data_IF_169934831965
#
_entry.id   IF_169934831965
#
_cell.length_a   1.000
_cell.length_b   1.000
_cell.length_c   1.000
_cell.angle_alpha   90.00
_cell.angle_beta   90.00
_cell.angle_gamma   90.00
#
_symmetry.space_group_name_H-M   'P 1'
#
loop_
_entity.id
_entity.type
_entity.pdbx_description
1 polymer ?
#
# COMPACT_ATOMS: atom_id res chain seq x y z
N UNK A 1 -18.63 8.72 -66.55
CA UNK A 1 -17.48 9.43 -66.31
C UNK A 1 -17.14 9.86 -64.71
N UNK A 2 -18.62 10.97 -64.95
CA UNK A 2 -18.89 11.70 -63.14
C UNK A 2 -18.73 10.47 -62.74
N UNK A 3 -19.77 9.33 -63.13
CA UNK A 3 -19.79 8.52 -61.41
C UNK A 3 -18.50 8.23 -60.94
N UNK A 4 -17.96 7.30 -61.90
CA UNK A 4 -16.47 7.10 -61.33
C UNK A 4 -15.80 7.91 -60.64
N UNK A 5 -15.78 9.07 -61.17
CA UNK A 5 -14.75 10.23 -60.53
C UNK A 5 -15.60 10.83 -58.90
N UNK A 6 -16.87 10.58 -58.52
CA UNK A 6 -17.19 10.85 -57.90
C UNK A 6 -17.02 9.40 -56.42
N UNK A 7 -16.93 8.36 -57.29
CA UNK A 7 -16.37 7.23 -56.43
C UNK A 7 -15.13 7.23 -55.76
N UNK A 8 -14.24 7.99 -56.68
CA UNK A 8 -12.58 7.85 -56.47
C UNK A 8 -12.94 8.60 -55.18
N UNK A 9 -13.04 10.26 -55.43
CA UNK A 9 -13.39 11.06 -54.09
C UNK A 9 -14.05 10.73 -52.94
N UNK A 10 -14.88 9.57 -53.17
CA UNK A 10 -15.61 9.11 -51.69
C UNK A 10 -14.52 7.79 -51.07
N UNK A 11 -13.72 7.47 -52.19
CA UNK A 11 -12.44 5.99 -51.60
C UNK A 11 -11.28 7.03 -50.80
N UNK A 12 -10.85 7.88 -51.72
CA UNK A 12 -10.13 8.70 -51.00
C UNK A 12 -10.03 9.36 -49.66
N UNK A 13 -11.68 9.73 -49.48
CA UNK A 13 -12.07 10.22 -48.31
C UNK A 13 -12.16 9.29 -47.23
N UNK A 14 -12.68 7.84 -47.67
CA UNK A 14 -12.21 6.94 -46.46
C UNK A 14 -11.18 5.98 -46.50
N UNK A 15 -10.22 6.27 -47.13
CA UNK A 15 -8.85 5.86 -46.92
C UNK A 15 -8.11 6.76 -46.16
N UNK A 16 -8.58 8.21 -46.66
CA UNK A 16 -7.58 9.26 -45.49
C UNK A 16 -8.09 9.25 -43.74
N UNK A 17 -9.63 8.69 -43.56
CA UNK A 17 -10.16 8.69 -42.59
C UNK A 17 -9.74 7.06 -41.86
N UNK A 18 -9.52 6.26 -42.34
CA UNK A 18 -9.16 5.12 -41.87
C UNK A 18 -7.70 5.15 -41.60
N UNK A 19 -6.75 5.90 -42.29
CA UNK A 19 -5.24 6.01 -41.74
C UNK A 19 -5.21 7.15 -40.66
N UNK A 20 -6.52 7.68 -40.79
CA UNK A 20 -6.03 8.96 -39.30
C UNK A 20 -6.71 7.84 -38.14
N UNK A 21 -7.58 6.96 -38.72
CA UNK A 21 -7.78 5.88 -37.28
C UNK A 21 -6.70 5.56 -37.42
N UNK A 22 -6.12 5.02 -37.89
CA UNK A 22 -5.03 3.49 -37.91
C UNK A 22 -3.88 4.19 -37.15
N UNK A 23 -3.53 5.99 -37.38
CA UNK A 23 -2.61 5.97 -36.49
C UNK A 23 -2.63 6.54 -35.07
N UNK A 24 -4.28 6.63 -34.86
CA UNK A 24 -4.49 7.18 -33.16
C UNK A 24 -4.61 6.06 -32.55
N UNK A 25 -4.50 4.49 -33.13
CA UNK A 25 -4.70 3.52 -32.68
C UNK A 25 -2.60 2.50 -32.65
N UNK A 26 -2.61 3.37 -33.16
CA UNK A 26 -0.82 2.74 -33.16
C UNK A 26 -0.84 4.05 -32.01
N UNK A 27 -1.02 5.17 -32.05
CA UNK A 27 -0.29 5.79 -30.57
C UNK A 27 -1.30 5.62 -29.49
N UNK A 28 -2.28 5.01 -29.32
CA UNK A 28 -2.80 4.28 -28.11
C UNK A 28 -2.00 3.07 -27.85
N UNK A 29 -1.51 2.08 -28.84
CA UNK A 29 -0.73 1.11 -28.46
C UNK A 29 0.70 1.00 -28.11
N UNK A 30 1.19 2.30 -28.42
CA UNK A 30 2.80 2.48 -28.26
C UNK A 30 2.38 2.93 -26.43
N UNK A 31 1.54 3.87 -25.95
CA UNK A 31 1.28 4.40 -24.78
C UNK A 31 0.61 3.06 -24.17
N UNK A 32 0.32 2.36 -24.78
CA UNK A 32 -0.51 0.73 -23.65
C UNK A 32 1.03 0.21 -23.08
N UNK A 33 1.86 -0.37 -24.26
CA UNK A 33 2.85 -1.08 -23.91
C UNK A 33 3.89 -0.30 -23.50
N UNK A 34 3.81 1.21 -23.01
CA UNK A 34 4.90 1.69 -22.32
C UNK A 34 4.25 1.93 -21.13
N UNK A 35 2.82 1.43 -20.65
CA UNK A 35 2.32 1.71 -19.02
C UNK A 35 2.41 0.11 -18.82
N UNK A 36 2.23 -0.82 -19.60
CA UNK A 36 2.47 -2.22 -19.44
C UNK A 36 3.59 -2.24 -18.15
N UNK A 37 4.54 -1.59 -18.51
CA UNK A 37 5.90 -1.39 -17.52
C UNK A 37 7.05 -2.28 -17.96
N UNK A 38 6.81 -2.87 -18.81
CA UNK A 38 7.90 -3.81 -19.58
C UNK A 38 8.52 -3.94 -20.92
N UNK A 39 8.33 -3.18 -21.47
CA UNK A 39 8.49 -2.64 -22.76
C UNK A 39 9.35 -1.65 -22.66
N UNK A 40 10.76 -1.64 -22.96
CA UNK A 40 11.73 -0.27 -23.54
C UNK A 40 11.22 0.58 -24.87
N UNK A 41 11.69 1.20 -25.25
CA UNK A 41 11.23 2.30 -26.16
C UNK A 41 11.73 0.95 -27.35
N UNK A 42 12.88 0.57 -27.35
CA UNK A 42 12.93 -0.16 -28.74
C UNK A 42 12.55 -1.68 -28.17
N UNK A 43 12.09 -2.26 -28.00
CA UNK A 43 11.16 -3.38 -27.27
C UNK A 43 9.84 -2.73 -28.41
N UNK A 44 9.25 -1.87 -27.68
CA UNK A 44 7.97 -1.05 -28.59
C UNK A 44 8.49 -1.33 -30.28
N UNK A 45 9.59 -0.83 -30.63
CA UNK A 45 10.06 -0.62 -31.44
C UNK A 45 10.01 -2.00 -32.67
N UNK A 46 10.87 -3.35 -32.01
CA UNK A 46 10.75 -4.23 -32.16
C UNK A 46 9.30 -4.66 -32.41
N UNK A 47 8.89 -4.75 -31.05
CA UNK A 47 7.38 -4.87 -31.36
C UNK A 47 5.87 -4.94 -32.21
N UNK A 48 6.30 -3.32 -32.72
CA UNK A 48 5.79 -2.94 -33.82
C UNK A 48 6.02 -3.76 -35.46
N UNK A 49 7.65 -2.85 -35.48
CA UNK A 49 8.29 -4.07 -37.07
C UNK A 49 7.99 -5.53 -37.20
N UNK A 50 8.49 -6.08 -36.45
CA UNK A 50 8.86 -7.76 -36.05
C UNK A 50 7.39 -8.28 -36.05
N UNK A 51 6.61 -7.61 -35.19
CA UNK A 51 5.26 -8.29 -34.50
C UNK A 51 3.72 -8.10 -35.38
N UNK A 52 3.86 -6.75 -35.96
CA UNK A 52 3.07 -5.72 -36.76
C UNK A 52 2.93 -5.83 -37.93
N UNK A 53 4.72 -5.53 -38.52
CA UNK A 53 5.09 -5.20 -40.03
C UNK A 53 4.97 -3.59 -40.05
N UNK A 54 4.66 -2.75 -38.78
CA UNK A 54 5.12 -1.50 -38.75
C UNK A 54 5.68 -0.48 -38.62
N UNK A 55 6.47 0.19 -39.13
CA UNK A 55 7.77 0.75 -39.42
C UNK A 55 7.56 1.85 -38.53
N UNK A 56 8.33 2.34 -37.04
CA UNK A 56 8.24 3.39 -36.77
C UNK A 56 10.04 3.25 -36.64
N UNK A 57 10.05 4.80 -36.33
CA UNK A 57 11.23 5.03 -35.77
C UNK A 57 11.55 5.37 -34.35
N UNK A 58 12.56 5.07 -33.21
CA UNK A 58 12.90 5.50 -32.00
C UNK A 58 12.09 6.63 -31.44
N UNK A 59 12.63 7.92 -32.14
CA UNK A 59 12.19 9.15 -31.82
C UNK A 59 10.43 9.54 -32.03
N UNK A 60 9.75 8.74 -33.13
CA UNK A 60 8.38 8.50 -33.02
C UNK A 60 7.75 7.95 -31.86
N UNK A 61 8.04 6.86 -31.92
CA UNK A 61 7.72 6.26 -30.12
C UNK A 61 8.14 7.38 -29.04
N UNK A 62 9.30 7.75 -28.58
CA UNK A 62 9.67 8.94 -27.88
C UNK A 62 8.04 9.98 -28.08
N UNK A 63 8.50 10.34 -29.38
CA UNK A 63 7.26 11.85 -29.15
C UNK A 63 6.15 11.30 -28.25
N UNK A 64 5.22 10.20 -29.16
CA UNK A 64 4.09 9.77 -28.85
C UNK A 64 4.22 9.65 -27.14
N UNK A 65 4.81 8.71 -26.56
CA UNK A 65 5.41 8.99 -25.03
C UNK A 65 5.13 10.35 -24.63
N UNK A 66 5.96 11.34 -24.92
CA UNK A 66 6.03 12.33 -24.32
C UNK A 66 4.67 13.38 -24.62
N UNK A 67 4.08 13.24 -26.07
CA UNK A 67 2.61 13.85 -25.97
C UNK A 67 1.69 13.39 -25.18
N UNK A 68 2.04 12.28 -25.01
CA UNK A 68 0.89 11.22 -23.64
C UNK A 68 1.04 11.93 -22.38
N UNK A 69 2.21 12.20 -22.09
CA UNK A 69 2.51 12.32 -20.83
C UNK A 69 1.67 13.65 -20.20
N UNK A 70 2.39 14.95 -21.72
CA UNK A 70 1.88 16.25 -21.13
C UNK A 70 0.22 16.27 -21.50
N UNK A 71 -0.69 15.39 -22.15
CA UNK A 71 -1.72 14.98 -22.33
C UNK A 71 -2.41 14.40 -20.81
N UNK A 72 -1.69 13.52 -20.23
CA UNK A 72 -1.86 13.07 -18.79
C UNK A 72 -2.20 14.21 -18.07
N UNK A 73 -1.37 15.33 -17.96
CA UNK A 73 -1.42 16.14 -17.16
C UNK A 73 -2.68 16.96 -17.19
N UNK A 74 -3.29 17.31 -18.38
CA UNK A 74 -4.29 18.02 -18.60
C UNK A 74 -5.62 16.93 -18.20
N UNK A 75 -5.07 15.95 -18.70
CA UNK A 75 -6.36 15.09 -18.43
C UNK A 75 -6.75 14.78 -16.81
N UNK A 76 -5.62 14.73 -16.01
CA UNK A 76 -6.01 14.78 -14.74
C UNK A 76 -6.72 16.39 -13.90
N UNK A 77 -6.03 17.44 -14.54
CA UNK A 77 -6.73 18.38 -13.94
C UNK A 77 -8.07 18.46 -14.57
N UNK A 78 -8.87 17.97 -15.66
CA UNK A 78 -10.12 17.56 -15.97
C UNK A 78 -10.95 16.77 -14.59
N UNK A 79 -10.06 15.59 -14.96
CA UNK A 79 -10.45 14.71 -13.57
C UNK A 79 -11.08 14.68 -12.08
N UNK A 80 -9.83 15.97 -11.90
CA UNK A 80 -9.64 16.66 -10.78
C UNK A 80 -10.96 17.86 -10.57
N UNK A 81 -11.83 17.72 -11.54
CA UNK A 81 -12.62 18.69 -11.39
C UNK A 81 -14.21 18.00 -11.03
N UNK A 82 -14.63 16.70 -11.79
CA UNK A 82 -15.10 15.91 -11.58
C UNK A 82 -15.67 15.09 -10.72
N UNK A 83 -14.37 14.43 -9.96
CA UNK A 83 -13.86 13.49 -8.52
C UNK A 83 -13.61 14.22 -7.66
N UNK A 84 -14.72 13.73 -6.86
CA UNK A 84 -14.90 14.11 -5.78
C UNK A 84 -13.59 13.67 -4.48
N UNK A 85 -12.62 14.72 -4.23
CA UNK A 85 -11.78 13.56 -3.44
C UNK A 85 -12.23 13.43 -2.06
N UNK A 86 -11.61 12.59 -1.21
CA UNK A 86 -12.13 12.33 0.10
C UNK A 86 -11.71 13.25 1.00
N UNK A 87 -10.96 14.32 0.77
CA UNK A 87 -9.74 15.18 1.59
C UNK A 87 -8.52 14.31 2.55
N UNK A 88 -8.56 13.28 2.62
CA UNK A 88 -7.79 12.58 2.87
C UNK A 88 -6.77 12.21 1.94
N UNK A 89 -5.02 11.97 2.76
CA UNK A 89 -4.04 11.59 1.56
C UNK A 89 -3.23 10.49 2.42
N UNK A 90 -2.81 9.74 1.65
CA UNK A 90 -1.64 8.93 1.78
C UNK A 90 -0.28 8.94 0.93
N UNK A 91 0.39 9.40 2.21
CA UNK A 91 2.13 9.59 1.44
C UNK A 91 3.07 8.87 1.98
N UNK A 92 3.48 8.26 0.86
CA UNK A 92 4.58 7.16 1.45
C UNK A 92 6.09 7.42 0.10
N UNK A 93 6.74 6.49 0.68
CA UNK A 93 7.73 6.45 -0.28
C UNK A 93 8.15 4.95 -1.05
N UNK A 94 7.98 4.99 -2.16
CA UNK A 94 8.63 3.81 -3.25
C UNK A 94 9.31 4.22 -4.09
N UNK A 95 10.00 2.73 -3.94
CA UNK A 95 11.44 2.72 -4.39
C UNK A 95 10.93 2.19 -6.19
N UNK A 96 11.78 2.78 -6.89
CA UNK A 96 11.98 2.31 -8.62
C UNK A 96 12.88 1.83 -8.91
N UNK A 97 12.91 0.55 -9.98
CA UNK A 97 13.97 -0.12 -10.77
C UNK A 97 14.27 0.65 -11.73
N UNK A 98 14.94 1.68 -12.09
CA UNK A 98 15.54 2.26 -13.50
C UNK A 98 16.71 2.00 -14.02
N UNK A 99 16.92 1.38 -14.46
CA UNK A 99 18.61 1.49 -15.61
C UNK A 99 19.61 0.65 -14.36
N UNK A 100 18.74 -0.01 -13.84
CA UNK A 100 19.64 -1.35 -12.73
C UNK A 100 20.20 -0.45 -11.06
N UNK A 101 19.54 1.21 -11.19
CA UNK A 101 19.38 2.04 -10.31
C UNK A 101 17.86 2.05 -9.59
N UNK A 102 18.24 1.82 -8.03
CA UNK A 102 17.32 2.30 -7.34
C UNK A 102 16.87 3.83 -7.07
N UNK A 103 15.77 4.09 -7.85
CA UNK A 103 15.22 5.69 -7.31
C UNK A 103 14.43 5.67 -6.33
N UNK A 104 14.47 6.68 -5.77
CA UNK A 104 13.44 7.19 -4.85
C UNK A 104 12.23 7.44 -5.53
N UNK A 105 10.74 7.60 -5.10
CA UNK A 105 9.77 8.55 -5.54
C UNK A 105 8.89 8.68 -4.15
N UNK A 106 8.17 10.33 -3.94
CA UNK A 106 7.09 10.01 -2.94
C UNK A 106 6.10 9.91 -3.93
N UNK A 107 4.92 8.92 -3.63
CA UNK A 107 3.41 9.02 -3.91
C UNK A 107 2.97 9.45 -2.80
N UNK A 108 1.91 10.67 -3.37
CA UNK A 108 0.57 11.23 -2.73
C UNK A 108 -0.79 10.44 -3.30
N UNK A 109 -1.59 9.41 -2.57
CA UNK A 109 -2.70 8.42 -2.81
C UNK A 109 -4.23 9.03 -2.31
N UNK A 110 -5.14 9.07 -2.87
CA UNK A 110 -6.43 9.72 -2.09
C UNK A 110 -7.09 8.18 -1.77
N UNK A 111 -6.55 7.68 -0.15
CA UNK A 111 -6.83 6.65 0.58
C UNK A 111 -8.51 5.62 -0.15
N UNK A 112 -9.29 6.37 -0.33
CA UNK A 112 -10.53 6.16 -0.88
C UNK A 112 -11.19 5.79 -2.47
N UNK A 113 -10.75 6.70 -2.63
CA UNK A 113 -10.79 6.27 -4.47
C UNK A 113 -9.68 5.68 -4.96
N UNK A 114 -8.58 5.74 -4.75
CA UNK A 114 -7.14 4.68 -5.43
C UNK A 114 -6.75 5.81 -6.08
N UNK A 115 -6.76 6.95 -6.04
CA UNK A 115 -6.16 7.97 -7.00
C UNK A 115 -4.58 8.48 -6.69
N UNK A 116 -3.61 8.06 -7.48
CA UNK A 116 -2.68 8.59 -7.21
C UNK A 116 -2.34 10.09 -7.60
N UNK A 117 -2.74 11.20 -6.87
CA UNK A 117 -2.88 12.45 -7.18
C UNK A 117 -1.32 13.19 -7.31
N UNK A 118 -0.17 12.15 -7.16
CA UNK A 118 1.14 13.16 -6.95
C UNK A 118 1.98 11.58 -7.12
N UNK A 119 3.07 11.67 -8.18
CA UNK A 119 4.36 10.35 -7.89
C UNK A 119 5.36 11.57 -8.19
N UNK A 120 6.03 11.65 -7.39
CA UNK A 120 7.67 12.41 -8.27
C UNK A 120 8.68 11.95 -7.40
N UNK A 121 9.99 11.60 -8.78
CA UNK A 121 11.24 11.13 -8.37
C UNK A 121 11.92 11.86 -7.16
N UNK A 122 12.81 11.32 -6.54
CA UNK A 122 13.39 12.08 -5.37
C UNK A 122 14.62 11.82 -5.43
N UNK A 123 15.89 12.70 -5.12
CA UNK A 123 17.38 12.26 -4.95
C UNK A 123 17.53 11.50 -4.07
N UNK A 124 16.99 11.75 -2.92
CA UNK A 124 17.36 11.23 -1.69
C UNK A 124 15.98 11.05 -0.57
N UNK A 125 16.02 10.46 0.31
CA UNK A 125 14.76 10.00 1.53
C UNK A 125 15.47 11.39 2.59
N UNK A 126 14.97 12.73 2.29
CA UNK A 126 14.89 13.43 3.01
C UNK A 126 14.15 14.22 2.80
N UNK A 127 13.96 15.26 4.23
CA UNK A 127 13.05 16.45 4.58
C UNK A 127 13.02 17.31 3.42
N UNK A 128 13.92 17.75 3.38
CA UNK A 128 14.79 18.58 2.25
C UNK A 128 13.11 17.71 0.76
N UNK A 129 13.49 17.02 0.35
CA UNK A 129 13.17 16.47 -1.39
C UNK A 129 11.55 16.15 -1.08
N UNK A 130 11.36 15.62 0.39
CA UNK A 130 9.87 15.22 0.46
C UNK A 130 9.31 16.64 0.70
N UNK A 131 9.27 18.07 1.47
CA UNK A 131 8.93 18.94 1.35
C UNK A 131 8.87 19.56 0.16
N UNK A 132 9.57 19.70 -0.94
CA UNK A 132 9.66 20.41 -2.30
C UNK A 132 8.17 19.56 -2.93
N UNK A 133 8.08 18.02 -3.01
CA UNK A 133 6.92 17.34 -3.31
C UNK A 133 5.70 18.09 -2.50
N UNK A 134 5.61 18.26 -1.47
CA UNK A 134 4.35 18.39 -0.49
C UNK A 134 4.51 20.26 -0.68
N UNK A 135 5.09 20.90 -1.18
CA UNK A 135 5.12 22.14 -1.61
C UNK A 135 4.26 22.34 -2.78
N UNK A 136 4.76 21.70 -3.66
CA UNK A 136 4.24 21.69 -5.06
C UNK A 136 2.71 20.87 -5.40
N UNK A 137 2.22 19.72 -4.12
CA UNK A 137 1.28 19.44 -4.47
C UNK A 137 0.47 20.57 -3.49
N UNK A 138 0.82 21.18 -2.52
CA UNK A 138 0.02 22.27 -1.98
C UNK A 138 -0.11 23.38 -3.05
N UNK A 139 0.77 24.00 -3.44
CA UNK A 139 0.46 25.00 -4.59
C UNK A 139 -0.69 24.33 -6.22
N UNK A 140 -0.26 23.15 -6.18
CA UNK A 140 -1.48 22.81 -6.91
C UNK A 140 -2.98 22.83 -6.62
N UNK A 141 -3.08 23.64 -5.51
CA UNK A 141 -4.86 23.70 -5.14
C UNK A 141 -4.95 22.83 -4.10
N UNK A 142 -3.91 21.42 -3.60
CA UNK A 142 -4.61 20.90 -2.74
C UNK A 142 -4.63 21.46 -1.06
N UNK A 143 -3.95 22.30 -1.10
CA UNK A 143 -3.89 22.71 0.72
C UNK A 143 -4.73 22.90 1.16
N UNK A 144 -6.07 23.34 0.67
CA UNK A 144 -7.15 23.57 1.49
C UNK A 144 -8.49 22.50 1.25
N UNK A 145 -7.70 21.27 0.43
CA UNK A 145 -8.64 20.27 0.05
C UNK A 145 -8.33 19.22 1.19
N UNK A 146 -7.24 19.63 1.31
CA UNK A 146 -6.92 18.00 2.19
C UNK A 146 -6.91 18.59 3.92
N UNK A 147 -7.83 17.62 4.33
CA UNK A 147 -8.39 17.47 6.02
C UNK A 147 -7.30 16.50 6.77
N UNK A 148 -6.78 15.65 6.29
CA UNK A 148 -6.30 14.29 6.72
C UNK A 148 -4.91 13.64 6.02
N UNK A 149 -4.46 13.61 6.51
CA UNK A 149 -2.72 12.86 5.74
C UNK A 149 -2.17 11.83 6.65
N UNK A 150 -2.33 10.71 5.88
CA UNK A 150 -1.66 9.66 6.81
C UNK A 150 -0.17 9.21 5.83
N UNK A 151 0.69 9.10 7.01
CA UNK A 151 2.40 8.85 6.58
C UNK A 151 2.59 7.73 6.99
N UNK A 152 3.79 6.69 7.11
CA UNK A 152 4.43 6.08 7.80
C UNK A 152 5.07 6.73 8.64
N UNK A 153 6.13 5.67 9.97
CA UNK A 153 6.50 6.40 11.07
C UNK A 153 8.03 7.50 11.15
N UNK A 154 8.60 7.84 9.44
CA UNK A 154 9.65 8.70 9.13
C UNK A 154 9.28 9.68 9.84
N UNK A 155 9.83 10.29 10.57
CA UNK A 155 10.07 11.65 11.06
C UNK A 155 10.11 13.16 10.27
N UNK A 156 10.76 12.53 8.64
CA UNK A 156 11.01 13.23 7.72
C UNK A 156 9.76 13.93 7.33
N UNK A 157 8.70 13.78 7.17
CA UNK A 157 7.16 14.24 6.71
C UNK A 157 6.71 14.77 8.08
N UNK A 158 7.19 15.27 9.47
CA UNK A 158 6.30 15.71 10.48
C UNK A 158 6.28 17.09 9.89
N UNK A 159 7.68 17.87 9.87
CA UNK A 159 7.56 19.28 9.69
C UNK A 159 7.32 19.45 8.23
N UNK A 160 7.99 19.41 6.76
CA UNK A 160 7.05 19.02 5.40
C UNK A 160 5.89 19.58 5.66
N UNK A 161 4.96 18.21 6.21
CA UNK A 161 3.44 18.37 6.11
C UNK A 161 2.83 19.80 6.84
N UNK A 162 2.92 19.74 7.68
CA UNK A 162 2.88 20.95 8.86
C UNK A 162 2.59 22.08 7.78
N UNK A 163 4.19 22.18 7.32
CA UNK A 163 4.19 23.67 6.89
C UNK A 163 3.75 23.84 5.24
N UNK A 164 3.02 22.58 4.52
CA UNK A 164 2.74 22.98 3.28
C UNK A 164 1.12 22.22 3.71
N UNK A 165 0.62 21.84 4.41
CA UNK A 165 -0.37 21.24 4.84
C UNK A 165 -1.11 21.87 6.11
N UNK A 166 -0.92 22.70 6.50
CA UNK A 166 -1.04 23.05 8.03
C UNK A 166 -2.73 22.97 8.54
N UNK A 167 -3.62 23.13 7.48
CA UNK A 167 -5.09 22.54 8.00
C UNK A 167 -5.35 21.21 8.61
N UNK A 168 -4.26 20.37 7.66
CA UNK A 168 -4.40 19.05 7.45
C UNK A 168 -4.35 18.20 8.82
N UNK A 169 -5.18 17.31 9.70
CA UNK A 169 -4.72 16.59 10.71
C UNK A 169 -3.71 15.59 10.25
N UNK A 170 -2.70 15.20 11.23
CA UNK A 170 -1.57 14.02 11.05
C UNK A 170 -2.07 13.05 11.41
N UNK A 171 -2.19 11.73 11.03
CA UNK A 171 -2.23 10.64 11.48
C UNK A 171 -1.41 9.81 10.97
N UNK A 172 -0.39 8.66 11.53
CA UNK A 172 -0.08 7.17 10.89
C UNK A 172 -0.83 6.53 10.54
N UNK A 173 -0.31 6.13 9.16
CA UNK A 173 -0.96 5.29 8.32
C UNK A 173 -0.87 3.79 9.17
N UNK A 174 -2.37 3.50 9.32
CA UNK A 174 -2.37 2.24 10.31
C UNK A 174 -2.05 0.85 9.65
N UNK A 175 -2.26 0.98 7.99
CA UNK A 175 -1.23 0.08 7.38
C UNK A 175 0.36 -0.14 7.73
N UNK A 176 0.43 1.21 7.22
CA UNK A 176 2.36 0.57 7.93
C UNK A 176 2.49 0.23 9.29
N UNK A 177 1.60 0.65 10.11
CA UNK A 177 1.73 0.72 12.05
C UNK A 177 1.81 -1.53 11.69
N UNK A 178 0.67 -1.73 10.82
CA UNK A 178 0.23 -3.51 11.41
C UNK A 178 1.24 -4.08 10.77
N UNK A 179 1.34 -3.31 9.10
CA UNK A 179 2.43 -4.42 8.23
C UNK A 179 4.05 -4.50 8.78
N UNK A 180 4.33 -3.31 8.88
CA UNK A 180 5.75 -3.10 8.77
C UNK A 180 6.49 -2.96 9.80
N UNK A 181 5.30 -2.18 11.16
CA UNK A 181 5.54 -2.60 12.18
C UNK A 181 5.24 -3.54 13.32
N UNK A 182 4.35 -3.92 13.50
CA UNK A 182 3.79 -5.08 14.22
C UNK A 182 4.30 -6.00 13.45
N UNK A 183 3.42 -6.59 12.41
CA UNK A 183 3.94 -7.93 11.28
C UNK A 183 5.42 -8.39 11.01
N UNK A 184 6.57 -6.71 10.60
CA UNK A 184 7.85 -7.18 10.85
C UNK A 184 8.18 -7.75 12.11
N UNK A 185 7.94 -7.61 13.64
CA UNK A 185 8.74 -7.63 14.49
C UNK A 185 7.92 -8.90 15.16
N UNK A 186 6.66 -9.40 14.81
CA UNK A 186 5.96 -11.07 15.01
C UNK A 186 6.52 -11.74 14.30
N UNK A 187 6.94 -11.04 12.83
CA UNK A 187 7.93 -12.29 11.63
C UNK A 187 9.33 -12.31 12.16
N UNK A 188 9.83 -11.66 12.40
CA UNK A 188 11.64 -11.28 12.94
C UNK A 188 11.21 -12.54 14.45
N UNK A 189 10.41 -12.23 14.97
CA UNK A 189 9.99 -13.22 16.67
C UNK A 189 10.06 -14.40 16.16
N UNK A 190 9.28 -14.92 14.50
CA UNK A 190 8.60 -16.10 14.64
C UNK A 190 10.21 -17.16 13.48
N UNK A 191 10.64 -15.92 12.88
CA UNK A 191 11.73 -16.62 12.54
C UNK A 191 13.08 -16.86 13.48
N UNK A 192 13.19 -16.20 14.32
CA UNK A 192 14.24 -16.45 15.71
C UNK A 192 13.59 -17.75 16.44
N UNK A 193 12.02 -18.13 17.02
CA UNK A 193 12.19 -19.28 17.59
C UNK A 193 12.16 -20.18 16.44
N UNK A 194 11.51 -20.28 15.00
CA UNK A 194 11.93 -21.35 14.23
C UNK A 194 13.58 -21.61 14.11
N UNK A 195 14.74 -20.84 13.82
CA UNK A 195 15.84 -21.00 14.27
C UNK A 195 16.09 -21.77 14.98
N UNK A 196 16.17 -21.22 16.61
CA UNK A 196 16.33 -22.06 17.54
C UNK A 196 15.70 -23.37 17.67
N UNK A 197 14.31 -23.44 17.11
CA UNK A 197 13.99 -25.13 17.09
C UNK A 197 14.37 -26.13 16.18
N UNK A 198 15.16 -25.27 15.18
CA UNK A 198 15.71 -26.21 13.86
C UNK A 198 17.11 -26.50 14.79
N UNK A 199 17.73 -25.71 14.97
CA UNK A 199 19.02 -25.85 15.61
C UNK A 199 19.10 -26.97 17.15
N UNK A 200 18.48 -26.86 17.83
CA UNK A 200 18.26 -27.87 18.68
C UNK A 200 17.79 -29.28 18.08
N UNK A 201 16.79 -29.23 17.02
CA UNK A 201 16.65 -30.79 16.51
C UNK A 201 17.97 -31.50 15.67
N UNK A 202 18.65 -30.05 14.97
CA UNK A 202 19.90 -30.54 14.39
C UNK A 202 20.89 -30.75 15.15
N UNK A 203 20.90 -30.72 16.29
CA UNK A 203 21.94 -30.97 17.84
C UNK A 203 21.39 -32.57 18.23
N UNK A 204 19.95 -32.43 18.92
CA UNK A 204 19.69 -33.39 18.94
C UNK A 204 19.81 -34.58 18.21
N UNK A 205 19.65 -34.80 16.50
CA UNK A 205 19.77 -35.47 15.78
C UNK A 205 21.11 -35.65 15.59
N UNK A 206 22.18 -34.92 15.67
CA UNK A 206 23.52 -35.01 15.65
C UNK A 206 24.30 -35.84 16.79
N UNK A 207 23.20 -36.31 17.98
CA UNK A 207 23.93 -36.95 19.56
C UNK A 207 22.97 -37.68 19.47
N UNK A 208 22.35 -38.59 19.09
CA UNK A 208 21.18 -39.59 19.58
C UNK A 208 21.51 -40.60 20.70
N UNK A 209 22.84 -40.53 20.97
CA UNK A 209 23.41 -41.17 22.54
C UNK A 209 23.41 -40.33 23.61
N UNK A 210 24.02 -41.05 24.80
CA UNK A 210 24.06 -40.39 25.93
C UNK A 210 24.90 -39.21 25.23
N UNK A 211 24.41 -37.46 25.77
CA UNK A 211 25.52 -36.86 25.73
C UNK A 211 26.83 -36.62 26.46
N UNK A 212 27.66 -36.06 25.93
CA UNK A 212 29.16 -36.16 26.86
C UNK A 212 28.72 -34.69 28.04
N UNK A 213 29.56 -34.51 28.82
CA UNK A 213 29.15 -33.01 29.65
C UNK A 213 29.48 -31.82 28.83
N UNK A 214 30.26 -31.59 27.65
CA UNK A 214 30.31 -30.51 27.12
C UNK A 214 28.97 -30.44 26.11
N UNK A 215 28.80 -31.20 25.90
CA UNK A 215 27.63 -31.72 24.67
C UNK A 215 26.24 -31.25 25.45
N UNK A 216 26.03 -31.95 26.76
CA UNK A 216 24.88 -31.71 27.66
C UNK A 216 24.98 -30.21 27.77
N UNK A 217 26.28 -29.52 28.43
CA UNK A 217 26.32 -28.07 28.34
C UNK A 217 26.12 -27.10 27.06
N UNK A 218 26.48 -27.68 26.40
CA UNK A 218 25.55 -26.97 24.79
C UNK A 218 24.60 -27.00 24.26
N UNK A 219 23.78 -28.46 24.93
CA UNK A 219 22.14 -28.53 24.77
C UNK A 219 21.28 -27.48 25.70
N UNK A 220 21.72 -27.85 26.39
CA UNK A 220 21.03 -26.44 27.24
C UNK A 220 21.02 -25.45 27.08
N UNK A 221 22.04 -24.49 26.73
CA UNK A 221 22.10 -23.45 26.15
C UNK A 221 21.18 -23.22 25.07
N UNK A 222 20.94 -24.58 23.78
CA UNK A 222 20.26 -24.65 23.05
C UNK A 222 18.61 -24.07 23.97
N UNK A 223 18.38 -25.07 24.30
CA UNK A 223 17.14 -25.21 25.21
C UNK A 223 17.01 -23.70 25.50
N UNK A 224 17.86 -22.99 26.45
CA UNK A 224 17.50 -21.79 26.86
C UNK A 224 16.55 -21.13 26.06
N UNK A 225 17.86 -20.84 24.78
CA UNK A 225 17.84 -20.23 24.01
C UNK A 225 16.13 -19.78 23.02
N UNK A 226 15.88 -21.20 22.63
CA UNK A 226 14.54 -21.55 22.33
C UNK A 226 13.60 -21.03 23.74
N UNK A 227 13.79 -21.31 24.67
CA UNK A 227 12.97 -21.13 25.47
C UNK A 227 12.63 -19.71 25.31
N UNK A 228 13.98 -19.06 25.16
CA UNK A 228 14.10 -16.91 25.50
C UNK A 228 13.23 -16.73 24.12
N UNK A 229 13.04 -17.30 22.88
CA UNK A 229 12.90 -17.14 21.67
C UNK A 229 11.05 -17.30 21.66
N UNK A 230 10.45 -18.37 22.28
CA UNK A 230 9.52 -18.84 22.60
C UNK A 230 8.19 -17.52 23.48
N UNK A 231 9.17 -17.30 24.23
CA UNK A 231 8.70 -16.19 25.46
C UNK A 231 8.64 -14.82 24.73
N UNK A 232 9.52 -14.51 23.42
CA UNK A 232 9.57 -13.10 22.75
C UNK A 232 8.49 -13.29 21.67
N UNK A 233 8.34 -14.64 20.75
CA UNK A 233 7.58 -14.60 20.16
C UNK A 233 5.81 -14.60 20.91
N UNK A 234 5.88 -15.42 21.68
CA UNK A 234 4.43 -15.91 22.97
C UNK A 234 4.20 -14.05 23.27
N UNK A 235 5.09 -13.10 23.46
CA UNK A 235 4.44 -11.60 23.84
C UNK A 235 4.63 -10.97 22.66
N UNK A 236 4.45 -11.42 21.75
CA UNK A 236 4.12 -10.53 20.19
C UNK A 236 2.61 -11.08 19.40
N UNK A 237 2.84 -12.09 19.89
CA UNK A 237 1.87 -13.19 19.26
C UNK A 237 0.07 -12.59 19.99
N UNK A 238 0.52 -12.26 21.28
CA UNK A 238 -0.73 -12.22 22.31
C UNK A 238 -1.04 -10.62 22.22
N UNK A 239 -1.63 -10.03 21.17
CA UNK A 239 -2.39 -8.82 21.03
C UNK A 239 -2.82 -8.42 22.46
N UNK A 240 -2.91 -7.97 23.28
CA UNK A 240 -3.86 -8.01 24.64
C UNK A 240 -5.05 -6.99 24.00
N UNK A 241 -5.94 -8.09 23.99
CA UNK A 241 -7.42 -8.03 24.02
C UNK A 241 -7.83 -6.20 24.83
N UNK A 242 -6.82 -6.09 25.27
CA UNK A 242 -6.86 -4.42 26.36
C UNK A 242 -6.51 -3.37 25.94
N UNK A 243 -6.06 -3.24 24.51
CA UNK A 243 -5.32 -1.92 24.26
C UNK A 243 -6.14 -0.68 23.88
N UNK A 244 -7.35 -0.88 25.10
CA UNK A 244 -8.05 0.84 25.15
C UNK A 244 -7.32 1.80 25.43
N UNK A 245 -5.93 2.03 25.80
CA UNK A 245 -5.48 3.01 26.61
C UNK A 245 -4.17 3.29 25.66
N UNK A 246 -3.91 3.33 24.49
CA UNK A 246 -2.60 4.51 24.07
C UNK A 246 -3.13 5.76 24.51
N UNK A 247 -1.99 6.40 25.49
CA UNK A 247 -2.09 7.38 25.64
C UNK A 247 -1.81 8.68 24.23
N UNK A 248 -3.20 9.29 24.27
CA UNK A 248 -2.89 10.37 22.94
C UNK A 248 -2.00 11.34 23.92
N UNK A 249 -1.03 11.29 23.05
CA UNK A 249 0.09 12.95 24.10
C UNK A 249 -0.46 14.50 23.73
N UNK A 250 -1.65 14.78 24.49
CA UNK A 250 -2.75 15.89 24.70
C UNK A 250 -1.40 16.94 24.97
N UNK A 251 -1.32 17.83 23.65
CA UNK A 251 -0.58 18.86 23.79
C UNK A 251 -0.71 20.29 24.76
N UNK A 252 -0.24 20.46 25.66
CA UNK A 252 -0.46 21.38 26.93
C UNK A 252 -1.57 22.45 26.19
N UNK A 253 -2.78 22.45 26.46
CA UNK A 253 -3.30 24.11 26.26
C UNK A 253 -2.57 25.23 26.82
N UNK A 254 -2.14 26.13 26.61
CA UNK A 254 -1.95 27.59 26.47
C UNK A 254 -2.75 27.89 27.41
N UNK A 255 -2.66 28.61 28.29
CA UNK A 255 -3.61 29.13 29.59
C UNK A 255 -3.65 30.40 28.89
N UNK A 256 -5.12 30.38 29.57
CA UNK A 256 -5.88 32.15 29.98
C UNK A 256 -6.36 31.82 30.96
N UNK A 257 -6.09 32.53 31.76
CA UNK A 257 -7.57 33.21 32.81
C UNK A 257 -7.66 34.19 33.23
N UNK A 258 -8.13 35.02 33.89
CA UNK A 258 -9.30 34.35 34.88
C UNK A 258 -10.47 35.14 35.35
N UNK A 259 -11.23 33.91 36.49
CA UNK A 259 -11.83 34.65 37.36
C UNK A 259 -13.86 34.16 37.00
N UNK A 260 -14.39 33.79 38.12
CA UNK A 260 -15.56 33.66 38.60
C UNK A 260 -16.38 32.28 39.01
N UNK A 261 -16.41 32.68 40.25
CA UNK A 261 -16.37 32.17 41.63
C UNK A 261 -18.46 31.10 41.55
N UNK A 262 -18.23 30.13 41.93
CA UNK A 262 -18.70 29.78 43.20
C UNK A 262 -20.36 29.16 42.85
N UNK A 263 -20.84 27.99 42.90
CA UNK A 263 -21.69 27.56 43.82
C UNK A 263 -21.71 25.85 43.96
N UNK A 264 -21.93 25.50 44.93
CA UNK A 264 -22.23 24.13 45.82
C UNK A 264 -23.39 23.14 45.18
N UNK A 265 -23.29 22.03 44.94
CA UNK A 265 -24.26 20.79 45.81
C UNK A 265 -23.75 19.64 45.52
N UNK A 266 -23.49 18.75 46.43
CA UNK A 266 -23.54 17.35 46.60
C UNK A 266 -24.73 16.52 46.62
N UNK A 267 -25.25 15.54 46.16
CA UNK A 267 -26.39 14.30 46.11
C UNK A 267 -25.61 13.59 45.82
N UNK A 268 -25.82 12.15 46.61
CA UNK A 268 -25.37 10.73 46.07
C UNK A 268 -26.63 9.87 45.70
N UNK A 269 -25.99 9.10 44.86
CA UNK A 269 -27.03 7.84 44.82
C UNK A 269 -27.65 7.35 43.82
N UNK A 270 -27.22 6.48 42.86
CA UNK A 270 -28.07 5.52 42.18
C UNK A 270 -27.17 3.67 41.83
N UNK A 271 -27.63 3.01 42.55
CA UNK A 271 -26.62 1.94 41.80
C UNK A 271 -27.26 1.08 40.70
N UNK A 272 -26.60 0.22 40.07
CA UNK A 272 -26.92 0.09 38.50
C UNK A 272 -27.87 -1.21 38.40
N UNK A 273 -29.26 -0.91 37.47
CA UNK A 273 -29.74 -1.86 37.34
C UNK A 273 -28.95 -3.26 36.40
N UNK A 274 -29.08 -4.08 37.24
CA UNK A 274 -28.62 -5.60 36.28
C UNK A 274 -30.10 -6.22 35.60
N UNK A 275 -29.54 -6.04 34.09
CA UNK A 275 -30.55 -7.17 33.08
C UNK A 275 -29.74 -7.88 32.73
N UNK A 276 -30.13 -9.12 32.46
CA UNK A 276 -28.98 -10.24 31.77
C UNK A 276 -29.97 -10.39 30.63
N UNK A 277 -29.96 -11.09 29.10
CA UNK A 277 -30.49 -11.46 28.78
C UNK A 277 -29.86 -10.94 27.15
N UNK A 278 -29.54 -12.01 26.33
CA UNK A 278 -28.86 -13.26 25.55
C UNK A 278 -29.13 -13.70 24.39
N UNK A 279 -28.23 -15.09 24.08
CA UNK A 279 -27.64 -14.95 22.60
C UNK A 279 -26.51 -14.31 21.84
N UNK A 280 -25.46 -14.76 21.78
CA UNK A 280 -24.52 -14.62 20.97
C UNK A 280 -24.82 -15.48 19.75
N UNK A 281 -25.24 -14.64 18.21
CA UNK A 281 -24.66 -15.48 16.65
C UNK A 281 -23.86 -15.28 16.51
N UNK A 282 -23.12 -16.50 16.31
CA UNK A 282 -21.31 -16.71 16.14
C UNK A 282 -21.81 -17.01 14.18
N UNK A 283 -20.49 -15.68 14.16
CA UNK A 283 -20.20 -14.87 13.00
C UNK A 283 -18.68 -15.26 12.78
N UNK A 284 -18.06 -15.01 11.61
CA UNK A 284 -16.48 -14.33 11.41
C UNK A 284 -16.39 -13.25 12.04
N UNK A 285 -15.24 -12.99 12.76
CA UNK A 285 -14.82 -11.80 12.69
C UNK A 285 -14.53 -10.97 11.92
N UNK A 286 -15.93 -9.84 12.05
CA UNK A 286 -15.61 -8.50 11.41
C UNK A 286 -14.21 -7.35 11.39
N UNK A 287 -13.38 -7.15 10.94
CA UNK A 287 -12.69 -6.15 10.98
C UNK A 287 -12.87 -4.69 10.52
N UNK A 288 -13.58 -4.54 12.37
CA UNK A 288 -13.78 -2.66 12.18
C UNK A 288 -12.65 -1.84 12.11
N UNK A 289 -12.88 -0.50 11.15
CA UNK A 289 -11.87 0.50 11.46
C UNK A 289 -11.85 1.36 12.72
N UNK A 290 -10.98 1.03 13.40
CA UNK A 290 -11.38 2.01 14.63
C UNK A 290 -10.57 3.70 14.69
N UNK A 291 -11.53 4.46 13.98
CA UNK A 291 -10.88 5.76 14.36
C UNK A 291 -11.17 6.14 15.84
N UNK A 292 -10.03 6.40 16.69
CA UNK A 292 -9.73 6.75 17.58
C UNK A 292 -9.76 7.75 17.46
N UNK A 293 -11.47 8.16 18.34
CA UNK A 293 -12.19 10.12 18.46
C UNK A 293 -11.49 10.32 19.78
N UNK A 294 -11.46 12.24 19.80
CA UNK A 294 -11.31 12.49 21.20
C UNK A 294 -12.64 12.63 21.68
N UNK A 295 -13.31 12.59 23.03
CA UNK A 295 -14.45 12.62 23.66
C UNK A 295 -14.88 14.30 23.34
N UNK A 296 -16.14 14.27 22.41
CA UNK A 296 -17.38 15.56 22.57
C UNK A 296 -17.94 15.72 20.90
N UNK A 297 -17.16 14.92 19.99
CA UNK A 297 -17.99 15.32 18.20
C UNK A 297 -19.12 14.06 18.21
N UNK A 298 -20.12 14.43 17.99
CA UNK A 298 -20.95 13.66 17.13
C UNK A 298 -21.29 13.99 15.89
N UNK A 299 -20.85 13.21 14.83
CA UNK A 299 -21.43 13.54 12.95
C UNK A 299 -22.02 12.45 12.81
N UNK A 300 -22.40 12.29 11.91
CA UNK A 300 -23.74 11.34 11.23
C UNK A 300 -23.02 10.83 9.95
N UNK A 301 -22.61 9.01 9.86
CA UNK A 301 -22.40 8.94 8.54
C UNK A 301 -23.85 7.75 8.61
N UNK A 302 -24.01 6.86 7.41
CA UNK A 302 -24.72 6.11 7.24
C UNK A 302 -24.30 4.88 7.00
N UNK A 303 -25.11 3.67 7.03
CA UNK A 303 -24.98 2.15 7.22
C UNK A 303 -24.00 1.78 5.95
N UNK A 304 -24.39 2.94 4.67
CA UNK A 304 -23.95 2.47 3.60
C UNK A 304 -22.27 2.84 3.28
N UNK A 305 -21.60 3.04 4.30
CA UNK A 305 -20.35 3.76 4.08
C UNK A 305 -19.33 2.15 5.02
N UNK A 306 -20.40 1.83 5.52
CA UNK A 306 -19.68 0.45 5.97
C UNK A 306 -19.49 -0.59 5.78
N UNK A 307 -20.78 -0.76 4.32
CA UNK A 307 -20.55 -2.12 3.22
C UNK A 307 -19.76 -1.92 2.49
N UNK A 308 -18.69 -0.93 2.05
CA UNK A 308 -17.92 -0.42 1.49
C UNK A 308 -16.25 -1.53 1.23
N UNK A 309 -16.26 -1.54 2.80
CA UNK A 309 -15.22 -2.20 3.38
C UNK A 309 -15.04 -3.62 2.71
N UNK A 310 -16.08 -4.33 2.78
CA UNK A 310 -16.15 -5.31 2.91
C UNK A 310 -16.13 -5.84 1.40
N UNK A 311 -16.07 -5.01 0.32
CA UNK A 311 -15.82 -5.19 -1.12
C UNK A 311 -14.71 -5.21 -1.73
N UNK A 312 -13.43 -4.45 -0.80
CA UNK A 312 -12.02 -4.52 -1.44
C UNK A 312 -11.43 -5.55 -1.05
N UNK A 313 -11.90 -6.23 -0.10
CA UNK A 313 -11.15 -8.06 0.31
C UNK A 313 -11.69 -8.53 -0.86
N UNK A 314 -12.71 -8.43 -1.64
CA UNK A 314 -13.79 -9.33 -2.56
C UNK A 314 -13.23 -8.83 -3.92
N UNK A 315 -12.34 -8.07 -4.05
CA UNK A 315 -11.65 -7.33 -5.47
C UNK A 315 -10.17 -8.20 -5.83
N UNK A 316 -9.34 -8.62 -4.26
CA UNK A 316 -8.01 -9.51 -4.66
C UNK A 316 -8.41 -10.82 -5.33
N UNK A 317 -9.84 -11.31 -5.37
CA UNK A 317 -9.87 -12.67 -5.73
C UNK A 317 -10.55 -12.68 -7.05
N UNK A 318 -11.19 -11.80 -7.70
CA UNK A 318 -11.02 -11.26 -8.77
C UNK A 318 -10.44 -11.93 -9.84
N UNK A 319 -9.34 -10.86 -9.40
CA UNK A 319 -8.04 -10.52 -11.08
C UNK A 319 -7.21 -11.17 -11.00
N UNK A 320 -7.24 -12.78 -10.77
CA UNK A 320 -6.40 -14.07 -10.66
C UNK A 320 -4.90 -13.94 -11.32
N UNK A 321 -4.27 -13.57 -10.66
CA UNK A 321 -2.73 -13.85 -10.17
C UNK A 321 -1.93 -12.66 -9.66
N UNK A 322 -0.73 -13.13 -9.19
CA UNK A 322 0.19 -11.89 -8.45
C UNK A 322 0.62 -10.86 -9.60
N UNK A 323 0.06 -9.62 -9.12
CA UNK A 323 1.23 -8.46 -9.70
C UNK A 323 2.05 -7.96 -8.34
N UNK A 324 3.55 -8.61 -8.99
CA UNK A 324 4.16 -8.21 -7.75
C UNK A 324 4.55 -6.42 -8.12
N UNK A 325 4.15 -5.77 -7.11
CA UNK A 325 4.37 -4.70 -6.32
C UNK A 325 5.88 -5.10 -5.38
N UNK A 326 6.94 -4.85 -5.93
CA UNK A 326 7.68 -5.06 -5.08
C UNK A 326 8.37 -3.77 -4.06
N UNK A 327 7.64 -4.00 -2.93
CA UNK A 327 8.07 -3.05 -2.07
C UNK A 327 9.42 -3.74 -0.89
N UNK A 328 10.37 -2.28 -0.90
CA UNK A 328 11.90 -3.26 -0.50
C UNK A 328 12.12 -3.62 1.35
N UNK A 329 10.81 -4.05 1.35
CA UNK A 329 11.31 -5.42 2.97
C UNK A 329 10.54 -6.34 2.78
N UNK A 330 11.01 -7.72 2.37
CA UNK A 330 10.81 -8.65 1.89
C UNK A 330 9.28 -9.19 1.06
N UNK A 331 9.90 -9.86 -0.19
CA UNK A 331 8.55 -10.54 -0.66
C UNK A 331 7.73 -11.62 0.21
N UNK A 332 6.55 -11.21 0.55
CA UNK A 332 5.91 -12.20 1.57
C UNK A 332 4.43 -13.11 0.42
N UNK A 333 5.32 -14.00 -0.09
CA UNK A 333 4.49 -15.34 -0.10
C UNK A 333 3.89 -15.91 1.31
N UNK A 334 2.32 -16.16 1.23
CA UNK A 334 1.89 -16.65 2.35
C UNK A 334 1.89 -18.01 2.08
N UNK A 335 2.44 -19.06 2.77
CA UNK A 335 2.64 -20.63 2.72
C UNK A 335 1.31 -21.32 2.74
N UNK A 336 0.83 -22.02 1.96
CA UNK A 336 -0.33 -22.10 2.19
C UNK A 336 -0.98 -23.42 3.31
N UNK A 337 -2.10 -23.31 4.04
CA UNK A 337 -2.16 -24.21 5.03
C UNK A 337 -1.58 -25.40 4.76
N UNK A 338 -1.22 -25.96 5.87
CA UNK A 338 -0.73 -27.60 6.08
C UNK A 338 -1.96 -27.91 5.75
N UNK A 339 -1.80 -28.96 5.37
CA UNK A 339 -2.76 -29.83 4.81
C UNK A 339 -2.02 -31.21 5.60
N UNK A 340 -3.27 -32.20 5.73
CA UNK A 340 -2.52 -33.75 7.14
C UNK A 340 -1.80 -34.33 6.01
N UNK A 341 -0.81 -35.09 5.88
CA UNK A 341 -0.06 -35.94 5.25
C UNK A 341 -0.70 -37.38 4.42
N UNK A 342 -1.80 -37.34 3.29
CA UNK A 342 -2.15 -38.65 2.68
C UNK A 342 -2.26 -38.43 1.51
N UNK A 343 -1.32 -38.97 0.58
CA UNK A 343 -1.71 -38.64 -0.57
C UNK A 343 -0.29 -38.06 -2.08
N UNK A 344 -0.68 -38.88 -2.87
CA UNK A 344 0.57 -39.37 -3.95
C UNK A 344 1.26 -38.03 -4.70
N UNK A 345 2.44 -38.36 -5.19
CA UNK A 345 3.08 -37.20 -6.03
C UNK A 345 2.60 -37.50 -7.50
N UNK A 346 2.46 -36.08 -8.02
CA UNK A 346 2.82 -35.92 -9.52
C UNK A 346 4.16 -34.98 -9.63
N UNK A 347 5.16 -35.33 -10.87
CA UNK A 347 5.87 -35.04 -10.74
C UNK A 347 5.50 -34.32 -12.41
N UNK A 348 5.76 -32.93 -12.08
CA UNK A 348 6.16 -32.32 -13.75
C UNK A 348 7.51 -31.08 -13.64
N UNK A 349 8.40 -31.67 -14.35
CA UNK A 349 9.52 -30.85 -14.64
C UNK A 349 9.44 -29.85 -15.70
N UNK A 350 9.98 -28.71 -15.85
CA UNK A 350 9.90 -28.22 -17.17
C UNK A 350 11.15 -27.16 -16.94
N UNK A 351 12.37 -27.60 -17.25
CA UNK A 351 13.61 -26.98 -17.70
C UNK A 351 13.27 -26.11 -18.95
N UNK A 352 14.30 -24.83 -18.54
CA UNK A 352 14.50 -23.90 -19.70
C UNK A 352 15.54 -22.94 -19.11
N UNK A 353 16.69 -22.81 -19.43
CA UNK A 353 18.10 -22.20 -19.87
C UNK A 353 17.96 -21.46 -20.75
N UNK A 354 18.39 -20.08 -21.04
CA UNK A 354 18.53 -19.75 -22.04
C UNK A 354 19.73 -18.77 -22.02
N UNK A 355 20.08 -18.15 -22.58
CA UNK A 355 21.66 -17.73 -22.99
C UNK A 355 20.81 -15.78 -22.90
#
# INVERSE_FOLDING_TARGET
MAEAQNKVVSLETQVAHLQAQWTVMQDRLIVVLKLAGRCTVRSIVEVLESGLGIHVSVGYVQGVITQAELSAHTALGRLLEVITLSGAICVDEVFFKEVGRQMLGVVIVDPLSGLILRLQRCSERSKEAIGEVLQQFAAAGFQERIKLYLTDMYTGYLQPVKTHLPKAVHQFCWFHINCFHIGARVHRATRTYEKAVKALAVFDKQHPNALSPADQKQRQALVAAQDQAQRYWARRTTFPAHADGYPVVAHPRLGHGPAGPAHSRCGPGQEPVRQRDGRLPGGPPSWLVGVLRPPGEQSAYTETDIAFATKVGAFDQALGGPHHFQCSRTCVSLPPPLHPPDGPLWHSRSDATLL
#
